data_IF_499172025379
#
_entry.id   IF_499172025379
#
_cell.length_a   1.000
_cell.length_b   1.000
_cell.length_c   1.000
_cell.angle_alpha   90.00
_cell.angle_beta   90.00
_cell.angle_gamma   90.00
#
_symmetry.space_group_name_H-M   'P 1'
#
loop_
_entity.id
_entity.type
_entity.pdbx_description
1 polymer ?
#
# COMPACT_ATOMS: atom_id res chain seq x y z
N UNK A 1 -44.00 -46.20 -20.94
CA UNK A 1 -44.65 -45.29 -20.46
C UNK A 1 -43.07 -44.29 -19.86
N UNK A 2 -43.52 -42.71 -19.86
CA UNK A 2 -42.81 -42.01 -19.57
C UNK A 2 -42.16 -41.93 -18.40
N UNK A 3 -40.87 -42.08 -18.41
CA UNK A 3 -40.06 -40.92 -16.89
C UNK A 3 -38.68 -40.82 -17.69
N UNK A 4 -38.67 -39.56 -18.11
CA UNK A 4 -37.74 -38.76 -18.20
C UNK A 4 -36.86 -38.22 -17.02
N UNK A 5 -35.52 -38.48 -16.80
CA UNK A 5 -34.65 -38.33 -15.73
C UNK A 5 -33.80 -37.43 -15.94
N UNK A 6 -34.29 -36.14 -15.82
CA UNK A 6 -33.36 -34.76 -16.38
C UNK A 6 -32.07 -35.10 -15.51
N UNK A 7 -31.03 -35.19 -15.74
CA UNK A 7 -29.68 -35.13 -14.80
C UNK A 7 -29.15 -33.48 -15.03
N UNK A 8 -29.27 -32.70 -13.93
CA UNK A 8 -28.73 -31.20 -13.70
C UNK A 8 -27.89 -31.50 -13.05
N UNK A 9 -26.62 -31.52 -14.21
CA UNK A 9 -25.28 -31.67 -13.81
C UNK A 9 -24.79 -30.06 -13.51
N UNK A 10 -24.86 -29.94 -11.93
CA UNK A 10 -24.25 -28.50 -11.56
C UNK A 10 -22.77 -28.50 -11.51
N UNK A 11 -22.25 -27.44 -12.83
CA UNK A 11 -20.94 -27.42 -12.98
C UNK A 11 -20.22 -26.40 -12.04
N UNK A 12 -20.02 -26.68 -10.97
CA UNK A 12 -19.25 -25.50 -9.67
C UNK A 12 -18.17 -24.76 -10.32
N UNK A 13 -18.22 -23.79 -11.00
CA UNK A 13 -16.84 -22.66 -11.59
C UNK A 13 -16.08 -22.71 -9.84
N UNK A 14 -14.99 -23.17 -9.63
CA UNK A 14 -14.05 -22.58 -8.86
C UNK A 14 -13.46 -21.93 -9.42
N UNK A 15 -13.94 -20.74 -9.20
CA UNK A 15 -12.81 -19.34 -9.47
C UNK A 15 -12.21 -19.22 -8.05
N UNK A 16 -11.13 -19.05 -8.58
CA UNK A 16 -10.39 -18.61 -6.78
C UNK A 16 -10.57 -17.73 -6.56
N UNK A 17 -11.38 -17.60 -4.73
CA UNK A 17 -11.83 -16.68 -3.94
C UNK A 17 -9.78 -15.81 -3.64
N UNK A 18 -9.67 -15.06 -3.68
CA UNK A 18 -8.80 -14.14 -3.27
C UNK A 18 -9.10 -14.21 -1.82
N UNK A 19 -8.60 -13.79 -1.36
CA UNK A 19 -8.98 -14.08 0.87
C UNK A 19 -9.37 -12.08 1.03
N UNK A 20 -9.92 -11.67 0.19
CA UNK A 20 -10.45 -10.39 0.82
C UNK A 20 -10.99 -10.28 2.40
N UNK A 21 -10.57 -10.93 3.49
CA UNK A 21 -11.02 -10.86 4.25
C UNK A 21 -11.37 -10.06 5.57
N UNK A 22 -12.37 -9.44 4.33
CA UNK A 22 -13.38 -8.44 5.17
C UNK A 22 -14.89 -9.00 4.74
N UNK A 23 -15.63 -9.29 5.84
CA UNK A 23 -16.79 -10.37 5.63
C UNK A 23 -17.61 -9.41 6.94
N UNK A 24 -18.32 -8.51 6.76
CA UNK A 24 -19.05 -7.51 7.85
C UNK A 24 -19.87 -6.50 6.99
N UNK A 25 -20.98 -6.22 6.69
CA UNK A 25 -22.18 -5.91 6.32
C UNK A 25 -21.81 -4.57 7.80
N UNK A 26 -21.72 -3.68 7.25
CA UNK A 26 -21.96 -1.91 8.18
C UNK A 26 -23.46 -1.98 8.90
N UNK A 27 -23.30 -1.76 10.04
CA UNK A 27 -24.70 -1.91 11.15
C UNK A 27 -24.96 -0.09 11.06
N UNK A 28 -25.81 0.34 11.44
CA UNK A 28 -26.56 1.86 11.28
C UNK A 28 -25.58 2.77 11.74
N UNK A 29 -24.10 2.25 12.29
CA UNK A 29 -23.39 3.62 13.16
C UNK A 29 -22.22 3.56 11.94
N UNK A 30 -22.00 2.40 11.31
CA UNK A 30 -21.36 2.37 10.68
C UNK A 30 -19.86 1.37 10.76
N UNK A 31 -20.14 0.24 11.53
CA UNK A 31 -19.29 -0.60 12.47
C UNK A 31 -19.80 -2.26 12.37
N UNK A 32 -18.97 -3.09 12.52
CA UNK A 32 -19.83 -4.14 12.62
C UNK A 32 -18.90 -5.44 13.58
N UNK A 33 -18.89 -6.36 14.81
CA UNK A 33 -18.10 -6.88 15.08
C UNK A 33 -17.73 -8.04 14.35
N UNK A 34 -16.36 -8.02 14.79
CA UNK A 34 -15.26 -9.15 14.42
C UNK A 34 -15.89 -10.62 15.05
N UNK A 35 -16.39 -11.56 14.42
CA UNK A 35 -16.56 -12.96 14.60
C UNK A 35 -16.15 -13.48 16.16
N UNK A 36 -14.56 -13.74 15.64
CA UNK A 36 -13.84 -14.20 16.40
C UNK A 36 -13.71 -14.31 17.78
N UNK A 37 -13.52 -12.57 17.99
CA UNK A 37 -13.92 -12.21 19.58
C UNK A 37 -14.85 -11.29 20.36
N UNK A 38 -15.92 -11.02 19.21
CA UNK A 38 -16.54 -9.56 19.25
C UNK A 38 -15.69 -8.14 19.50
N UNK A 39 -14.68 -7.82 19.11
CA UNK A 39 -14.42 -6.72 19.01
C UNK A 39 -15.67 -6.18 17.85
N UNK A 40 -15.59 -4.56 17.94
CA UNK A 40 -16.48 -3.94 17.84
C UNK A 40 -15.75 -3.66 16.66
N UNK A 41 -15.53 -2.77 15.17
CA UNK A 41 -14.85 -1.95 14.76
C UNK A 41 -15.67 -1.37 13.89
N UNK A 42 -15.62 0.06 14.18
CA UNK A 42 -16.07 1.35 13.45
C UNK A 42 -15.16 1.86 12.29
N UNK A 43 -16.18 1.31 11.20
CA UNK A 43 -14.87 1.81 10.12
C UNK A 43 -15.48 3.07 9.10
N UNK A 44 -16.90 3.45 9.48
CA UNK A 44 -17.62 4.51 8.82
C UNK A 44 -18.21 5.46 9.84
N UNK A 45 -18.07 6.07 10.97
CA UNK A 45 -18.89 6.84 11.57
C UNK A 45 -20.15 7.43 11.18
N UNK A 46 -21.05 7.21 11.15
CA UNK A 46 -22.66 7.68 10.71
C UNK A 46 -22.77 8.99 11.86
N UNK A 47 -23.46 9.93 10.88
CA UNK A 47 -24.07 11.16 11.86
C UNK A 47 -24.86 10.10 13.50
N UNK A 48 -25.69 8.73 13.83
CA UNK A 48 -25.90 8.61 14.61
C UNK A 48 -24.94 7.89 15.55
N UNK A 49 -23.50 7.48 15.42
CA UNK A 49 -22.19 7.11 15.96
C UNK A 49 -21.53 7.80 16.63
N UNK A 50 -21.86 9.15 15.86
CA UNK A 50 -20.79 10.50 16.33
C UNK A 50 -21.47 11.16 17.27
N UNK A 51 -22.62 10.78 17.47
CA UNK A 51 -23.72 11.66 18.72
C UNK A 51 -22.62 11.54 20.16
N UNK A 52 -21.95 9.73 20.11
CA UNK A 52 -21.22 9.78 21.15
C UNK A 52 -19.95 10.13 21.22
N UNK A 53 -19.83 11.01 21.94
CA UNK A 53 -18.55 11.39 22.60
C UNK A 53 -17.13 10.83 23.39
N UNK A 54 -17.69 9.42 24.37
CA UNK A 54 -17.40 8.52 24.60
C UNK A 54 -17.09 7.58 23.88
N UNK A 55 -16.40 6.44 24.08
CA UNK A 55 -16.45 5.30 23.84
C UNK A 55 -17.82 4.26 24.67
N UNK A 56 -17.86 4.84 26.30
CA UNK A 56 -19.18 4.60 27.28
C UNK A 56 -20.40 4.86 26.50
N UNK A 57 -20.54 6.28 25.70
CA UNK A 57 -21.73 6.12 25.19
C UNK A 57 -21.92 5.60 23.58
N UNK A 58 -20.50 5.51 23.13
CA UNK A 58 -20.95 4.44 21.61
C UNK A 58 -21.22 2.71 21.94
N UNK A 59 -20.73 2.82 23.08
CA UNK A 59 -21.27 1.16 24.05
C UNK A 59 -22.71 0.68 24.02
N UNK A 60 -23.38 2.08 24.39
CA UNK A 60 -25.07 2.32 24.31
C UNK A 60 -25.81 2.32 23.04
N UNK A 61 -24.96 3.20 22.13
CA UNK A 61 -25.49 2.71 20.53
C UNK A 61 -25.39 1.55 20.05
N UNK A 62 -24.16 1.01 20.02
CA UNK A 62 -24.05 -0.39 19.78
C UNK A 62 -25.36 -1.59 20.14
N UNK A 63 -25.28 -1.28 21.67
CA UNK A 63 -26.40 -2.43 22.28
C UNK A 63 -27.89 -2.37 21.99
N UNK A 64 -28.16 -0.85 21.67
CA UNK A 64 -29.22 -0.17 21.01
C UNK A 64 -29.82 -0.48 19.28
N UNK A 65 -28.52 -0.81 18.66
CA UNK A 65 -28.87 -0.54 16.93
C UNK A 65 -28.15 -1.66 16.58
N UNK A 66 -26.92 -2.08 16.71
CA UNK A 66 -26.15 -3.42 16.33
C UNK A 66 -27.34 -4.79 16.44
N UNK A 67 -27.48 -5.33 15.63
CA UNK A 67 -28.56 -6.80 15.56
C UNK A 67 -27.64 -8.17 16.38
N UNK A 68 -26.11 -8.37 16.75
CA UNK A 68 -25.65 -9.02 17.46
C UNK A 68 -25.94 -9.27 18.83
N UNK A 69 -26.95 -9.88 19.24
CA UNK A 69 -27.12 -10.04 20.26
C UNK A 69 -26.15 -11.17 21.27
N UNK A 70 -24.98 -11.34 20.54
CA UNK A 70 -24.13 -12.44 21.06
C UNK A 70 -22.76 -11.66 21.41
N UNK A 71 -22.43 -10.57 20.58
CA UNK A 71 -21.50 -9.72 20.94
C UNK A 71 -21.59 -8.26 21.42
N UNK A 72 -22.76 -7.72 21.14
CA UNK A 72 -23.38 -6.56 22.33
C UNK A 72 -23.39 -6.65 23.48
N UNK A 73 -24.42 -7.78 24.42
CA UNK A 73 -24.96 -7.95 25.42
C UNK A 73 -23.83 -7.64 26.63
N UNK A 74 -22.41 -8.05 26.37
CA UNK A 74 -21.11 -7.70 27.29
C UNK A 74 -20.39 -7.00 26.78
N UNK A 75 -20.34 -5.61 25.79
CA UNK A 75 -19.55 -5.28 24.93
C UNK A 75 -18.91 -3.95 26.14
N UNK A 76 -17.72 -3.79 26.15
CA UNK A 76 -16.75 -3.19 27.05
C UNK A 76 -16.72 -2.01 26.16
N UNK A 77 -15.80 -1.09 26.40
CA UNK A 77 -15.04 0.67 25.95
C UNK A 77 -13.34 -0.33 25.12
N UNK A 78 -12.97 -1.29 25.88
CA UNK A 78 -11.60 -1.83 25.34
C UNK A 78 -11.55 -2.68 24.25
N UNK A 79 -13.25 -3.16 23.97
CA UNK A 79 -13.37 -4.11 23.01
C UNK A 79 -14.09 -3.35 21.52
N UNK A 80 -13.91 -1.81 21.57
CA UNK A 80 -14.30 -1.34 20.48
C UNK A 80 -13.29 -0.39 19.97
N UNK A 81 -12.30 -1.62 18.92
CA UNK A 81 -11.69 -0.34 17.88
C UNK A 81 -12.46 0.85 17.15
N UNK A 82 -11.81 1.55 16.87
CA UNK A 82 -12.45 2.88 16.30
C UNK A 82 -11.50 3.19 15.03
N UNK A 83 -11.19 2.50 14.12
CA UNK A 83 -10.63 2.47 13.06
C UNK A 83 -9.86 3.78 12.90
N UNK A 84 -8.98 4.60 13.60
CA UNK A 84 -8.74 6.09 13.67
C UNK A 84 -9.60 6.88 13.92
N UNK A 85 -11.04 6.59 13.98
CA UNK A 85 -12.01 8.10 14.01
C UNK A 85 -12.20 8.45 15.27
N UNK A 86 -12.67 9.86 15.43
CA UNK A 86 -12.95 10.62 16.64
C UNK A 86 -14.11 10.47 17.27
N UNK A 87 -14.54 10.14 18.32
CA UNK A 87 -15.71 10.31 18.77
C UNK A 87 -16.44 11.69 19.63
N UNK A 88 -17.19 12.57 19.12
CA UNK A 88 -18.28 13.88 19.87
C UNK A 88 -17.77 14.78 18.59
N UNK A 89 -17.12 14.59 17.63
CA UNK A 89 -16.86 15.54 16.57
C UNK A 89 -18.13 15.92 15.93
N UNK A 90 -17.65 17.43 15.88
CA UNK A 90 -18.88 18.33 15.05
C UNK A 90 -19.38 17.88 13.87
N UNK A 91 -20.12 17.50 12.79
CA UNK A 91 -19.34 17.10 11.23
C UNK A 91 -19.17 18.32 10.03
N UNK A 92 -18.74 19.30 10.77
CA UNK A 92 -17.94 20.58 9.62
C UNK A 92 -16.82 20.52 9.70
N UNK A 93 -15.53 19.79 11.30
CA UNK A 93 -14.35 19.98 11.21
C UNK A 93 -13.27 18.89 11.04
N UNK A 94 -13.97 17.68 10.86
CA UNK A 94 -13.20 16.76 11.15
C UNK A 94 -12.87 15.93 9.95
N UNK A 95 -14.22 15.26 9.30
CA UNK A 95 -14.42 14.90 8.33
C UNK A 95 -14.02 15.37 6.94
N UNK A 96 -12.71 15.24 6.15
CA UNK A 96 -12.35 15.30 4.56
C UNK A 96 -14.01 15.15 3.78
N UNK A 97 -13.68 16.09 2.84
CA UNK A 97 -14.51 16.63 1.60
C UNK A 97 -14.32 16.88 0.37
N UNK A 98 -14.47 15.73 -0.62
CA UNK A 98 -13.92 16.12 -1.70
C UNK A 98 -14.25 17.57 -2.38
N UNK A 99 -13.20 17.65 -3.73
CA UNK A 99 -12.45 19.04 -4.27
C UNK A 99 -12.58 20.02 -3.44
N UNK A 100 -11.78 19.89 -2.17
CA UNK A 100 -11.19 20.44 -0.74
C UNK A 100 -9.73 20.61 -0.97
N UNK A 101 -9.23 22.01 -0.22
CA UNK A 101 -8.43 22.48 0.62
C UNK A 101 -8.13 22.05 1.93
N UNK A 102 -6.87 21.10 2.55
CA UNK A 102 -6.63 21.56 3.84
C UNK A 102 -5.16 21.39 4.46
N UNK A 103 -5.17 22.05 5.14
CA UNK A 103 -3.58 22.34 5.86
C UNK A 103 -3.29 21.35 6.17
N UNK A 104 -1.97 20.90 6.32
CA UNK A 104 -1.45 19.37 6.18
C UNK A 104 0.21 19.85 6.99
N UNK A 105 0.07 18.77 8.02
CA UNK A 105 2.11 18.72 8.55
C UNK A 105 2.44 17.47 7.92
N UNK A 106 3.61 17.59 7.52
CA UNK A 106 4.28 16.07 7.83
C UNK A 106 4.49 15.39 8.70
N UNK A 107 4.12 14.04 8.40
CA UNK A 107 4.35 12.86 9.84
C UNK A 107 5.26 11.72 9.01
N UNK A 108 5.74 11.38 7.74
CA UNK A 108 6.97 10.94 7.43
C UNK A 108 6.69 10.79 6.30
N UNK A 109 7.62 10.79 5.25
CA UNK A 109 8.23 10.23 3.81
C UNK A 109 7.81 8.89 3.66
N UNK A 110 7.43 8.31 2.26
CA UNK A 110 6.74 7.30 2.24
C UNK A 110 7.76 6.71 1.02
N UNK A 111 7.99 7.50 -0.22
CA UNK A 111 8.49 7.49 -1.58
C UNK A 111 8.32 8.55 -2.27
N UNK A 112 8.54 8.64 -3.64
CA UNK A 112 8.47 9.90 -4.21
C UNK A 112 7.18 10.74 -4.85
N UNK A 113 6.14 9.75 -4.68
CA UNK A 113 4.56 10.01 -4.71
C UNK A 113 3.74 9.75 -3.59
N UNK A 114 4.15 8.91 -2.71
CA UNK A 114 3.14 8.67 -1.18
C UNK A 114 3.69 9.50 0.11
N UNK A 115 3.43 9.88 0.73
CA UNK A 115 3.89 10.57 2.03
C UNK A 115 2.77 10.21 3.11
N UNK A 116 2.79 10.56 4.79
CA UNK A 116 1.74 10.82 5.48
C UNK A 116 2.00 11.54 6.04
N UNK A 117 0.50 12.04 6.13
CA UNK A 117 -0.14 13.99 6.63
C UNK A 117 -1.21 13.53 7.55
N UNK A 118 -0.63 14.59 8.68
CA UNK A 118 -1.94 14.55 9.61
C UNK A 118 -2.61 16.39 8.83
N UNK A 119 -3.85 15.58 9.01
CA UNK A 119 -4.91 16.50 8.51
C UNK A 119 -6.63 16.37 9.68
N UNK A 120 -6.51 17.81 10.04
CA UNK A 120 -7.58 17.68 11.29
C UNK A 120 -7.82 17.13 12.22
N UNK A 121 -6.28 16.73 12.50
CA UNK A 121 -6.10 15.39 13.98
C UNK A 121 -5.58 14.10 13.11
N UNK A 122 -5.93 13.68 12.30
CA UNK A 122 -5.99 12.45 12.28
C UNK A 122 -4.88 12.06 11.05
N UNK A 123 -4.16 11.07 10.89
CA UNK A 123 -2.74 10.85 10.23
C UNK A 123 -3.56 10.13 8.79
N UNK A 124 -3.29 10.57 7.77
CA UNK A 124 -3.53 9.54 6.33
C UNK A 124 -1.92 8.98 5.82
N UNK A 125 -2.12 8.27 5.12
CA UNK A 125 -1.17 8.07 4.17
C UNK A 125 -2.09 8.39 3.02
N UNK A 126 -1.12 9.19 2.04
CA UNK A 126 -1.81 9.87 1.54
C UNK A 126 -0.93 9.63 -0.08
N UNK A 127 -1.69 9.18 -1.30
CA UNK A 127 -0.90 8.93 -2.38
C UNK A 127 -1.19 10.67 -3.47
N UNK A 128 -0.18 10.92 -3.89
CA UNK A 128 0.01 12.03 -4.60
C UNK A 128 -1.05 11.66 -6.06
N UNK A 129 -1.83 12.67 -6.82
CA UNK A 129 -2.53 12.59 -7.61
C UNK A 129 -1.77 12.39 -9.09
N UNK A 130 -2.51 11.75 -10.03
CA UNK A 130 -1.48 11.66 -11.16
C UNK A 130 -0.52 11.27 -11.38
N UNK A 131 0.62 11.36 -10.84
CA UNK A 131 1.77 10.90 -11.34
C UNK A 131 2.11 9.68 -10.65
N UNK A 132 2.97 8.55 -11.35
CA UNK A 132 3.50 7.78 -10.89
C UNK A 132 5.30 8.10 -10.68
N UNK A 133 5.98 7.26 -9.56
CA UNK A 133 7.46 8.11 -9.62
C UNK A 133 7.85 6.22 -9.40
N UNK A 134 9.34 5.83 -9.69
CA UNK A 134 10.05 4.35 -9.74
C UNK A 134 10.08 4.54 -8.13
N UNK A 135 9.46 2.90 -8.13
CA UNK A 135 9.33 2.76 -6.48
C UNK A 135 11.05 2.49 -5.57
N UNK A 136 10.90 2.73 -4.44
CA UNK A 136 12.11 2.42 -3.71
C UNK A 136 11.39 1.97 -2.50
N UNK A 137 10.80 1.48 -1.67
CA UNK A 137 9.92 0.66 -0.79
C UNK A 137 10.42 -0.77 -0.91
N UNK A 138 9.64 -1.32 -1.46
CA UNK A 138 9.04 -3.11 -1.66
C UNK A 138 10.12 -3.25 -2.81
N UNK A 139 10.01 -3.08 -4.12
CA UNK A 139 10.72 -2.38 -5.15
C UNK A 139 11.66 -1.62 -5.23
N UNK A 140 13.16 -1.75 -5.76
CA UNK A 140 14.08 -0.60 -5.77
C UNK A 140 14.33 -0.22 -7.22
N UNK A 141 13.70 0.78 -7.70
CA UNK A 141 14.08 0.98 -8.92
C UNK A 141 15.19 1.92 -9.38
N UNK A 142 15.12 2.16 -10.47
CA UNK A 142 16.55 3.26 -10.93
C UNK A 142 15.99 4.75 -11.13
N UNK A 143 15.91 5.71 -10.06
CA UNK A 143 15.63 7.08 -9.50
C UNK A 143 14.82 6.93 -8.81
N UNK A 144 14.71 6.00 -8.23
CA UNK A 144 13.25 5.85 -6.70
C UNK A 144 13.76 6.37 -5.45
N UNK A 145 14.88 6.05 -4.80
CA UNK A 145 15.24 6.73 -3.78
C UNK A 145 15.59 8.42 -4.57
N UNK A 146 16.16 9.07 -5.50
CA UNK A 146 16.07 10.10 -6.13
C UNK A 146 14.90 10.98 -5.70
N UNK A 147 13.72 10.11 -6.50
CA UNK A 147 12.19 10.80 -6.52
C UNK A 147 12.08 10.79 -4.82
N UNK A 148 12.11 9.47 -3.62
CA UNK A 148 11.69 9.93 -2.38
C UNK A 148 12.40 10.43 -1.22
N UNK A 149 13.70 10.89 -1.86
CA UNK A 149 14.38 12.12 -1.82
C UNK A 149 13.99 13.80 -2.12
N UNK A 150 13.97 13.84 -3.21
CA UNK A 150 13.22 15.14 -3.75
C UNK A 150 12.27 15.19 -2.88
N UNK A 151 11.08 14.67 -3.05
CA UNK A 151 9.95 14.72 -2.33
C UNK A 151 9.66 14.96 -1.33
N UNK A 152 10.44 14.57 -0.25
CA UNK A 152 10.69 14.54 0.87
C UNK A 152 11.54 16.16 1.44
N UNK A 153 12.78 16.10 0.98
CA UNK A 153 13.29 17.61 0.91
C UNK A 153 12.28 18.34 0.56
N UNK A 154 11.37 18.55 0.11
CA UNK A 154 10.43 19.70 -0.14
C UNK A 154 9.24 19.83 0.78
N UNK A 155 8.64 19.01 0.78
CA UNK A 155 8.20 18.50 2.10
C UNK A 155 8.35 18.98 3.59
N UNK A 156 9.38 18.71 3.88
CA UNK A 156 10.71 19.11 4.85
C UNK A 156 10.23 20.21 5.47
N UNK A 157 10.45 21.54 4.33
CA UNK A 157 10.72 22.56 3.96
C UNK A 157 9.50 24.07 4.13
N UNK A 158 8.40 22.91 3.53
CA UNK A 158 7.16 24.61 3.50
C UNK A 158 6.13 24.10 4.02
N UNK A 159 5.48 24.87 3.70
CA UNK A 159 3.87 25.25 4.32
C UNK A 159 3.17 24.02 3.47
N UNK A 160 2.75 23.40 3.97
CA UNK A 160 1.61 22.31 3.29
C UNK A 160 0.30 22.26 3.21
N UNK A 161 -0.48 22.48 1.98
CA UNK A 161 -1.89 22.01 1.71
C UNK A 161 -1.99 20.62 0.99
N UNK A 162 -2.95 19.87 1.36
CA UNK A 162 -3.28 19.53 0.14
C UNK A 162 -4.90 19.70 -0.13
N UNK A 163 -5.15 19.59 -1.15
CA UNK A 163 -6.33 19.26 -2.23
C UNK A 163 -6.77 17.91 -2.28
N UNK A 164 -8.18 17.82 -2.38
CA UNK A 164 -8.46 17.01 -2.71
C UNK A 164 -9.36 16.60 -4.33
N UNK A 165 -9.49 15.67 -4.80
CA UNK A 165 -9.71 16.06 -6.38
C UNK A 165 -10.16 14.79 -6.85
N UNK A 166 -10.97 14.29 -8.39
CA UNK A 166 -11.45 13.57 -8.30
C UNK A 166 -12.50 12.76 -8.04
N UNK A 167 -12.69 11.50 -8.20
CA UNK A 167 -14.28 11.02 -8.18
C UNK A 167 -14.40 10.83 -6.73
N UNK A 168 -13.64 10.13 -5.98
CA UNK A 168 -13.15 9.54 -4.42
C UNK A 168 -12.26 10.32 -3.82
N UNK A 169 -12.34 10.01 -2.37
CA UNK A 169 -11.86 10.87 -1.42
C UNK A 169 -10.18 9.86 -1.50
N UNK A 170 -10.48 8.38 -1.58
CA UNK A 170 -9.67 7.19 -1.28
C UNK A 170 -9.55 6.46 -2.53
N UNK A 171 -8.34 5.81 -2.73
CA UNK A 171 -8.24 4.49 -3.26
C UNK A 171 -8.34 3.56 -2.28
N UNK A 172 -8.39 2.38 -3.16
CA UNK A 172 -8.52 1.05 -3.04
C UNK A 172 -7.80 0.28 -1.96
N UNK A 173 -6.84 1.28 -1.75
CA UNK A 173 -5.77 0.93 -0.42
C UNK A 173 -5.94 1.72 0.94
N UNK A 174 -6.78 2.52 0.49
CA UNK A 174 -7.15 3.44 1.58
C UNK A 174 -6.47 4.62 1.70
N UNK A 175 -5.27 5.22 0.82
CA UNK A 175 -4.88 6.46 0.76
C UNK A 175 -5.26 7.38 0.47
N UNK A 176 -5.34 8.76 1.23
CA UNK A 176 -5.69 9.87 0.59
C UNK A 176 -5.26 10.14 -0.65
N UNK A 177 -6.33 10.79 -1.46
CA UNK A 177 -6.08 10.85 -2.71
C UNK A 177 -5.87 12.51 -3.05
N UNK A 178 -4.88 13.33 -3.13
CA UNK A 178 -4.74 14.84 -3.01
C UNK A 178 -3.31 15.01 -4.45
N UNK A 179 -4.00 16.71 -4.61
CA UNK A 179 -2.94 17.05 -5.04
C UNK A 179 -1.83 17.94 -3.83
N UNK A 180 -0.35 18.07 -3.82
CA UNK A 180 -0.18 18.31 -3.01
C UNK A 180 1.53 19.86 -2.92
N UNK A 181 1.03 20.67 -2.57
CA UNK A 181 0.90 21.54 -2.39
C UNK A 181 2.16 22.34 -1.22
N UNK A 182 3.30 23.12 -1.75
CA UNK A 182 4.19 23.60 -0.57
C UNK A 182 4.64 24.78 -1.05
N UNK A 183 4.53 25.50 -0.14
CA UNK A 183 4.79 27.30 -0.03
C UNK A 183 4.33 27.69 -1.67
N UNK A 184 2.78 26.93 -1.75
CA UNK A 184 2.04 27.66 -2.91
C UNK A 184 2.15 27.00 -4.49
N UNK A 185 3.09 26.02 -4.23
CA UNK A 185 3.69 25.41 -5.41
C UNK A 185 3.32 23.88 -5.71
N UNK A 186 3.12 23.54 -6.87
CA UNK A 186 2.40 21.94 -7.43
C UNK A 186 3.20 20.82 -6.82
N UNK A 187 3.69 20.43 -5.62
CA UNK A 187 4.94 19.48 -5.95
C UNK A 187 5.03 18.46 -7.04
N UNK A 188 4.13 17.81 -7.48
CA UNK A 188 3.70 16.81 -8.54
C UNK A 188 4.66 17.52 -9.55
N UNK A 189 4.17 18.92 -10.25
CA UNK A 189 4.60 19.41 -11.17
C UNK A 189 6.25 19.44 -11.10
N UNK A 190 6.35 20.19 -9.78
CA UNK A 190 8.01 19.93 -9.29
C UNK A 190 8.82 18.81 -9.44
N UNK A 191 7.89 17.56 -9.14
CA UNK A 191 8.48 16.12 -9.53
C UNK A 191 8.70 15.85 -11.03
N UNK A 192 7.65 16.09 -11.89
CA UNK A 192 8.13 16.41 -12.71
C UNK A 192 8.74 16.46 -14.31
N UNK A 193 8.96 18.21 -13.27
CA UNK A 193 10.53 19.32 -13.79
C UNK A 193 11.54 18.47 -13.54
N UNK A 194 12.03 17.81 -12.12
CA UNK A 194 12.83 17.13 -11.96
C UNK A 194 13.20 15.80 -12.71
N UNK A 195 11.84 15.44 -13.82
CA UNK A 195 12.48 14.13 -14.36
C UNK A 195 12.44 12.82 -13.56
N UNK A 196 11.48 12.84 -12.43
CA UNK A 196 11.17 11.99 -11.71
C UNK A 196 9.98 11.12 -11.82
N UNK A 197 9.26 11.29 -12.50
CA UNK A 197 7.90 10.62 -12.43
C UNK A 197 8.15 9.88 -14.03
N UNK A 198 7.66 8.82 -13.41
CA UNK A 198 7.88 7.58 -14.80
C UNK A 198 6.71 7.19 -15.76
N UNK A 199 5.21 7.40 -15.20
CA UNK A 199 4.09 7.18 -15.72
C UNK A 199 3.16 7.74 -14.98
N UNK A 200 1.85 8.12 -15.63
CA UNK A 200 0.91 8.87 -15.20
C UNK A 200 -0.40 7.62 -14.50
N UNK A 201 -0.75 7.85 -13.40
CA UNK A 201 -1.69 6.63 -12.88
C UNK A 201 -3.26 7.81 -12.47
N UNK A 202 -3.67 7.35 -13.28
CA UNK A 202 -5.34 7.64 -13.76
C UNK A 202 -6.44 7.33 -12.64
N UNK A 203 -7.26 8.37 -12.23
CA UNK A 203 -8.42 7.82 -11.53
C UNK A 203 -9.98 8.37 -11.85
N UNK A 204 -10.00 9.47 -13.20
CA UNK A 204 -10.80 9.97 -13.86
C UNK A 204 -10.53 11.56 -13.93
N UNK A 205 -10.78 12.38 -14.60
CA UNK A 205 -10.24 13.69 -14.73
C UNK A 205 -9.90 14.43 -13.92
N UNK A 206 -8.74 15.23 -14.02
CA UNK A 206 -7.93 15.91 -12.66
C UNK A 206 -7.65 17.38 -12.96
N UNK A 207 -7.81 18.08 -12.07
CA UNK A 207 -7.37 19.80 -12.35
C UNK A 207 -6.15 20.19 -13.26
N UNK A 208 -4.95 19.74 -12.62
CA UNK A 208 -3.62 20.05 -12.65
C UNK A 208 -2.99 19.03 -13.76
N UNK A 209 -3.66 17.93 -14.64
CA UNK A 209 -2.77 17.26 -15.43
C UNK A 209 -1.70 17.65 -16.68
N UNK A 210 -2.53 18.85 -17.42
CA UNK A 210 -1.56 19.72 -18.46
C UNK A 210 -0.64 20.27 -18.46
N UNK A 211 -0.63 20.49 -16.88
CA UNK A 211 0.54 21.62 -16.32
C UNK A 211 1.55 20.24 -15.90
N UNK A 212 1.05 19.19 -15.49
CA UNK A 212 2.24 18.17 -14.98
C UNK A 212 2.71 17.35 -16.30
N UNK A 213 1.37 17.10 -16.99
CA UNK A 213 2.33 16.65 -18.67
C UNK A 213 3.04 17.68 -19.21
N UNK A 214 2.85 18.49 -19.16
CA UNK A 214 3.87 19.89 -20.11
C UNK A 214 5.04 19.63 -18.85
N UNK A 215 5.41 19.82 -17.88
CA UNK A 215 6.29 19.83 -17.16
C UNK A 215 7.24 18.26 -17.20
N UNK A 216 6.57 17.43 -17.55
CA UNK A 216 7.28 15.96 -17.75
C UNK A 216 8.14 15.76 -19.12
N UNK A 217 7.32 16.52 -20.36
CA UNK A 217 7.80 16.80 -21.42
C UNK A 217 8.66 17.46 -21.68
N UNK A 218 8.39 18.84 -20.79
CA UNK A 218 9.83 19.26 -20.66
C UNK A 218 11.34 18.45 -20.14
N UNK A 219 11.17 18.39 -19.13
CA UNK A 219 12.15 17.23 -18.52
C UNK A 219 12.77 16.27 -19.57
N UNK A 220 11.31 15.49 -20.36
CA UNK A 220 12.43 14.61 -21.26
C UNK A 220 12.60 15.31 -22.94
N UNK A 221 12.81 16.54 -22.92
CA UNK A 221 13.02 16.94 -23.86
C UNK A 221 14.36 17.81 -23.59
N UNK A 222 14.74 18.01 -22.15
CA UNK A 222 16.14 18.47 -21.95
C UNK A 222 17.05 17.25 -21.17
N UNK A 223 16.34 16.52 -21.06
CA UNK A 223 17.00 15.20 -20.56
C UNK A 223 17.82 15.24 -19.17
N UNK A 224 16.53 15.59 -18.39
CA UNK A 224 16.48 15.64 -16.85
C UNK A 224 16.42 14.46 -16.00
N UNK A 225 16.58 14.36 -15.13
CA UNK A 225 16.31 13.21 -13.91
C UNK A 225 16.79 11.94 -15.25
N UNK A 226 15.60 10.90 -14.83
CA UNK A 226 15.92 9.72 -15.64
C UNK A 226 15.58 9.86 -17.46
N UNK A 227 15.47 11.10 -17.92
CA UNK A 227 15.50 11.32 -18.85
C UNK A 227 16.74 11.26 -19.81
N UNK A 228 17.84 11.53 -18.81
CA UNK A 228 19.00 12.08 -19.13
C UNK A 228 20.11 10.96 -20.37
N UNK A 229 20.63 11.28 -21.13
CA UNK A 229 21.34 10.43 -22.11
C UNK A 229 22.39 9.15 -21.52
N UNK A 230 22.49 8.58 -20.45
CA UNK A 230 23.05 7.83 -19.96
C UNK A 230 22.17 7.12 -18.93
N UNK A 231 20.69 7.32 -18.82
CA UNK A 231 19.69 7.01 -17.98
C UNK A 231 19.32 5.63 -18.18
N UNK A 232 19.71 4.85 -20.10
CA UNK A 232 18.87 4.01 -20.85
C UNK A 232 20.07 2.92 -21.06
N UNK A 233 20.97 3.23 -20.31
CA UNK A 233 22.31 2.11 -20.69
C UNK A 233 22.49 1.20 -19.04
N UNK A 234 21.84 1.78 -17.91
CA UNK A 234 22.11 1.51 -16.78
C UNK A 234 20.28 0.15 -16.95
N UNK A 235 20.40 -0.68 -17.78
CA UNK A 235 19.41 -2.16 -16.98
C UNK A 235 20.13 -2.69 -15.83
N UNK A 236 19.20 -3.07 -15.10
CA UNK A 236 19.74 -3.76 -13.72
C UNK A 236 20.37 -5.17 -14.31
N UNK A 237 21.63 -5.49 -13.95
CA UNK A 237 22.26 -7.01 -14.45
C UNK A 237 22.04 -7.99 -12.75
N UNK A 238 20.96 -8.49 -12.77
CA UNK A 238 21.23 -9.52 -11.56
C UNK A 238 22.20 -10.60 -11.55
N UNK A 239 22.77 -10.11 -10.10
CA UNK A 239 24.05 -10.97 -9.45
C UNK A 239 25.18 -10.39 -9.34
N UNK A 240 25.74 -9.59 -8.91
CA UNK A 240 27.06 -9.26 -8.51
C UNK A 240 27.70 -9.79 -6.96
N UNK A 241 28.14 -11.29 -6.81
CA UNK A 241 28.28 -11.40 -5.75
C UNK A 241 29.75 -10.77 -5.25
N UNK A 242 30.22 -10.01 -3.21
CA UNK A 242 30.79 -9.56 -3.56
C UNK A 242 32.02 -11.05 -3.82
N UNK A 243 33.46 -10.34 -3.83
CA UNK A 243 34.30 -10.48 -4.80
C UNK A 243 35.86 -9.52 -4.44
N UNK A 244 36.51 -9.38 -3.79
CA UNK A 244 37.04 -8.19 -3.64
C UNK A 244 38.69 -8.61 -4.87
N UNK A 245 39.08 -7.89 -5.78
CA UNK A 245 40.30 -7.45 -6.15
C UNK A 245 41.58 -7.79 -5.61
N UNK A 246 42.16 -8.72 -5.83
CA UNK A 246 43.65 -8.90 -5.33
C UNK A 246 44.62 -8.18 -6.01
N UNK A 247 45.77 -7.38 -5.72
CA UNK A 247 46.34 -6.16 -6.72
C UNK A 247 47.36 -6.00 -5.84
N UNK A 248 48.99 -6.22 -6.69
CA UNK A 248 50.37 -5.71 -5.70
C UNK A 248 50.80 -4.98 -6.78
N UNK A 249 52.11 -4.43 -6.50
CA UNK A 249 52.90 -4.91 -5.16
C UNK A 249 53.45 -2.90 -4.44
N UNK A 250 54.51 -2.40 -4.79
CA UNK A 250 54.95 -2.25 -3.21
C UNK A 250 55.65 -0.29 -3.84
N UNK A 251 55.09 -0.03 -2.15
CA UNK A 251 56.15 1.19 -1.90
C UNK A 251 56.56 0.83 -0.48
N UNK A 252 57.98 0.93 0.24
CA UNK A 252 58.17 0.58 1.45
C UNK A 252 58.51 2.65 2.21
N UNK A 253 57.79 2.63 3.37
CA UNK A 253 58.31 2.98 4.31
C UNK A 253 57.88 2.96 6.29
N UNK A 254 58.54 2.42 6.96
CA UNK A 254 58.91 1.59 8.51
C UNK A 254 58.50 2.64 8.88
N UNK A 255 57.78 2.34 10.25
CA UNK A 255 57.84 2.04 11.36
C UNK A 255 56.72 2.60 12.35
N UNK A 256 56.67 1.61 13.41
CA UNK A 256 57.28 0.80 14.56
C UNK A 256 56.27 0.32 15.33
N UNK A 257 56.20 -0.94 16.12
CA UNK A 257 55.35 -0.94 17.63
C UNK A 257 54.10 -1.94 17.76
N UNK A 258 54.47 -2.56 18.55
CA UNK A 258 53.46 -3.85 18.84
C UNK A 258 53.81 -3.69 20.73
N UNK A 259 52.98 -4.87 21.17
CA UNK A 259 51.89 -5.96 21.09
C UNK A 259 50.89 -5.73 22.34
N UNK A 260 49.99 -6.69 22.85
CA UNK A 260 49.47 -8.25 21.99
C UNK A 260 48.58 -8.50 22.97
N UNK A 261 47.91 -9.29 22.41
CA UNK A 261 46.83 -10.30 23.81
C UNK A 261 45.67 -10.06 23.71
N UNK A 262 44.63 -10.96 24.26
CA UNK A 262 44.47 -11.98 24.22
C UNK A 262 42.88 -12.27 23.32
N UNK A 263 43.03 -13.62 23.01
CA UNK A 263 41.33 -14.31 23.03
C UNK A 263 41.41 -15.59 24.10
N UNK A 264 40.00 -16.06 24.76
CA UNK A 264 39.89 -17.59 23.38
C UNK A 264 38.60 -18.10 23.57
N UNK A 265 38.06 -18.64 23.13
CA UNK A 265 36.83 -19.63 22.27
C UNK A 265 35.65 -20.29 23.16
N UNK A 266 34.97 -20.76 23.06
CA UNK A 266 34.32 -21.48 21.90
C UNK A 266 33.02 -21.92 22.03
N UNK A 267 32.67 -22.77 20.82
CA UNK A 267 31.46 -23.47 20.82
C UNK A 267 30.06 -23.63 20.54
N UNK A 268 29.32 -23.52 19.07
CA UNK A 268 28.35 -24.69 19.27
C UNK A 268 27.15 -24.40 18.83
N UNK A 269 26.26 -25.16 18.14
CA UNK A 269 24.73 -25.58 18.17
C UNK A 269 24.04 -24.29 17.21
N UNK A 270 23.22 -24.69 16.33
CA UNK A 270 23.13 -26.50 15.43
C UNK A 270 22.07 -25.46 14.53
N UNK A 271 21.76 -26.40 13.10
CA UNK A 271 21.40 -26.09 11.59
C UNK A 271 19.80 -26.79 11.63
N UNK A 272 18.69 -26.14 11.81
CA UNK A 272 17.19 -26.41 11.38
C UNK A 272 16.81 -26.88 9.96
N UNK A 273 16.30 -27.81 9.46
CA UNK A 273 16.07 -28.41 8.14
C UNK A 273 15.32 -27.19 7.10
N UNK A 274 16.05 -27.35 5.90
CA UNK A 274 15.46 -26.51 4.39
C UNK A 274 13.68 -27.09 4.34
N UNK A 275 12.61 -26.30 4.25
CA UNK A 275 11.19 -27.06 3.54
C UNK A 275 11.83 -27.41 2.71
N UNK A 276 10.34 -28.18 1.93
CA UNK A 276 10.32 -28.69 0.35
C UNK A 276 9.82 -27.99 -0.51
N UNK A 277 10.00 -27.27 -1.35
CA UNK A 277 8.95 -26.62 -1.96
C UNK A 277 8.78 -27.92 -3.27
N UNK A 278 7.47 -27.93 -3.32
CA UNK A 278 7.16 -28.79 -4.15
C UNK A 278 7.25 -28.39 -5.98
N UNK A 279 7.67 -29.08 -6.86
CA UNK A 279 8.19 -28.97 -7.96
C UNK A 279 7.17 -28.72 -8.92
N UNK A 280 7.25 -27.50 -9.33
CA UNK A 280 5.96 -27.27 -10.25
C UNK A 280 5.42 -27.95 -11.94
N UNK A 281 6.40 -29.00 -12.14
CA UNK A 281 6.33 -30.18 -13.36
C UNK A 281 5.75 -31.04 -12.70
N UNK A 282 4.85 -31.46 -11.51
CA UNK A 282 4.40 -32.37 -11.37
C UNK A 282 2.50 -32.28 -11.46
N UNK A 283 2.05 -30.46 -10.81
CA UNK A 283 1.14 -30.18 -11.30
C UNK A 283 0.41 -29.79 -12.80
N UNK A 284 2.07 -30.09 -13.37
CA UNK A 284 1.51 -29.28 -15.01
C UNK A 284 0.84 -30.70 -15.59
N UNK A 285 2.30 -31.56 -15.10
CA UNK A 285 1.75 -33.25 -15.55
C UNK A 285 0.25 -33.99 -15.24
N UNK A 286 -0.35 -33.59 -13.62
CA UNK A 286 -1.83 -34.19 -13.73
C UNK A 286 -2.66 -32.83 -14.33
N UNK A 287 -2.46 -31.85 -14.60
CA UNK A 287 -3.50 -31.07 -15.43
C UNK A 287 -3.57 -31.59 -16.73
N UNK A 288 -2.64 -32.63 -17.30
CA UNK A 288 -3.05 -32.22 -18.72
C UNK A 288 -3.34 -33.95 -19.04
N UNK A 289 -3.10 -34.65 -18.06
CA UNK A 289 -3.65 -36.21 -17.81
C UNK A 289 -5.63 -35.89 -17.40
N UNK A 290 -5.63 -35.26 -16.79
CA UNK A 290 -7.17 -34.39 -16.23
C UNK A 290 -7.94 -34.02 -16.87
N UNK A 291 -7.06 -33.50 -18.20
CA UNK A 291 -8.01 -32.38 -19.33
C UNK A 291 -7.91 -33.96 -20.48
N UNK A 292 -7.14 -34.56 -20.63
CA UNK A 292 -7.37 -35.84 -21.81
C UNK A 292 -8.22 -36.82 -20.87
N UNK A 293 -8.86 -37.42 -20.17
CA UNK A 293 -9.85 -37.81 -19.08
C UNK A 293 -10.95 -36.91 -19.76
N UNK A 294 -11.04 -35.75 -19.56
CA UNK A 294 -12.70 -35.07 -19.42
C UNK A 294 -12.83 -35.03 -20.88
N UNK A 295 -12.02 -34.68 -22.06
CA UNK A 295 -11.80 -34.62 -23.41
C UNK A 295 -12.60 -36.26 -24.19
N UNK A 296 -12.19 -37.30 -23.52
CA UNK A 296 -12.10 -38.86 -23.39
C UNK A 296 -13.93 -38.78 -23.20
N UNK A 297 -14.47 -38.62 -21.63
CA UNK A 297 -16.11 -38.86 -21.62
C UNK A 297 -16.49 -38.19 -22.16
N UNK A 298 -16.15 -36.61 -22.56
CA UNK A 298 -17.33 -35.88 -23.30
C UNK A 298 -17.50 -36.59 -25.19
N UNK A 299 -16.25 -36.92 -25.59
CA UNK A 299 -16.58 -37.61 -26.54
C UNK A 299 -17.30 -39.30 -26.70
N UNK A 300 -17.54 -39.79 -25.65
CA UNK A 300 -18.07 -40.90 -25.65
C UNK A 300 -19.98 -40.61 -25.02
N UNK A 301 -20.13 -39.16 -24.80
CA UNK A 301 -21.35 -38.90 -23.82
C UNK A 301 -22.18 -39.01 -25.49
N UNK A 302 -21.21 -38.41 -26.85
CA UNK A 302 -22.32 -37.96 -27.92
C UNK A 302 -22.41 -39.32 -28.78
#
# INVERSE_FOLDING_TARGET
MKRMMIMIVCLVLMAPIYAAAHRGELDELGGHFRNSDCTYLLHEPTALAKQAKTKEELVQLIQKYNGNERCKRNLTPDRIDLDGHALGGKEGDASLRLGRTYKAALVGCVDGDTAKFRVNGHVYTTRFLFIDTPESTIEVEPYGKEASQFTCSRLQKGDIVLETDGNTLFDKYQRLLAWVWVDGRLLQEEIAKAGLVEDFYDYGDYKYEDRVRAALNEAKRTGTGMYGRGAADEKPTPNGADHPPDGNTPSNEKSAGSPAADQPSASDQEAAPKDRAGHPVVYALLGLLAAAALYWFVRRGT
#
